data_IF_038264253619
#
_entry.id   IF_038264253619
#
_cell.length_a   1.000
_cell.length_b   1.000
_cell.length_c   1.000
_cell.angle_alpha   90.00
_cell.angle_beta   90.00
_cell.angle_gamma   90.00
#
_symmetry.space_group_name_H-M   'P 1'
#
loop_
_entity.id
_entity.type
_entity.pdbx_description
1 polymer ?
#
# COMPACT_ATOMS: atom_id res chain seq x y z
N UNK A 1 42.20 -0.83 -8.25
CA UNK A 1 41.65 -2.25 -8.08
C UNK A 1 40.80 -1.57 -7.15
N UNK A 2 39.20 -1.91 -7.95
CA UNK A 2 38.06 -1.63 -7.44
C UNK A 2 37.92 -2.75 -6.57
N UNK A 3 37.56 -2.83 -5.83
CA UNK A 3 36.66 -3.56 -4.43
C UNK A 3 35.61 -4.49 -4.98
N UNK A 4 35.24 -5.21 -5.45
CA UNK A 4 33.61 -6.10 -5.99
C UNK A 4 32.90 -5.35 -4.29
N UNK A 5 32.03 -4.62 -5.03
CA UNK A 5 31.08 -4.33 -3.92
C UNK A 5 30.23 -5.48 -3.73
N UNK A 6 30.03 -6.13 -2.39
CA UNK A 6 29.57 -7.02 -2.22
C UNK A 6 28.53 -6.47 -1.56
N UNK A 7 26.94 -6.80 -2.90
CA UNK A 7 25.52 -6.06 -2.43
C UNK A 7 24.59 -6.78 -1.55
N UNK A 8 25.20 -7.83 -1.35
CA UNK A 8 24.19 -8.70 -0.50
C UNK A 8 25.06 -9.12 0.78
N UNK A 9 26.07 -8.22 0.95
CA UNK A 9 26.48 -8.06 2.53
C UNK A 9 25.49 -8.12 3.37
N UNK A 10 25.63 -8.26 4.94
CA UNK A 10 25.18 -8.29 5.91
C UNK A 10 24.98 -6.71 6.53
N UNK A 11 26.04 -6.07 6.44
CA UNK A 11 26.28 -4.71 6.51
C UNK A 11 24.73 -3.94 5.30
N UNK A 12 24.74 -4.58 4.22
CA UNK A 12 23.94 -3.72 3.48
C UNK A 12 22.69 -4.08 3.61
N UNK A 13 22.36 -5.22 4.14
CA UNK A 13 21.21 -5.52 4.48
C UNK A 13 20.76 -4.51 6.08
N UNK A 14 21.75 -4.18 6.89
CA UNK A 14 21.43 -3.45 7.93
C UNK A 14 21.28 -2.21 7.63
N UNK A 15 21.88 -1.52 6.75
CA UNK A 15 21.74 -0.16 6.54
C UNK A 15 20.19 -0.11 5.48
N UNK A 16 19.96 -1.13 4.77
CA UNK A 16 18.51 -1.60 3.98
C UNK A 16 17.67 -1.23 5.45
N UNK A 17 17.66 -1.96 6.25
CA UNK A 17 17.02 -1.95 7.20
C UNK A 17 16.36 -1.25 8.07
N UNK A 18 17.89 -0.22 8.47
CA UNK A 18 18.07 1.10 9.38
C UNK A 18 16.78 2.12 8.10
N UNK A 19 16.94 2.45 7.07
CA UNK A 19 16.65 3.20 6.15
C UNK A 19 15.21 2.78 6.01
N UNK A 20 14.23 1.43 6.28
CA UNK A 20 13.38 1.02 6.42
C UNK A 20 12.88 1.37 7.98
N UNK A 21 13.24 1.01 8.84
CA UNK A 21 12.83 1.82 9.58
C UNK A 21 12.66 2.66 10.36
N UNK A 22 13.15 3.87 9.39
CA UNK A 22 12.81 5.22 9.63
C UNK A 22 11.56 5.50 9.11
N UNK A 23 11.38 5.16 7.64
CA UNK A 23 10.01 5.38 7.04
C UNK A 23 8.54 4.35 7.87
N UNK A 24 9.03 3.02 8.44
CA UNK A 24 8.00 2.66 9.05
C UNK A 24 7.56 2.59 10.46
N UNK A 25 8.09 3.65 11.26
CA UNK A 25 7.48 4.29 12.43
C UNK A 25 5.84 4.59 12.33
N UNK A 26 5.12 3.63 12.92
CA UNK A 26 3.40 4.05 12.97
C UNK A 26 2.79 3.13 14.07
N UNK A 27 2.04 3.87 14.23
CA UNK A 27 1.32 3.61 15.32
C UNK A 27 0.35 2.37 15.57
N UNK A 28 0.28 1.51 16.53
CA UNK A 28 -0.65 0.39 16.17
C UNK A 28 -1.69 0.10 15.65
N UNK A 29 -2.76 0.92 15.86
CA UNK A 29 -3.76 1.38 15.38
C UNK A 29 -4.25 1.67 13.83
N UNK A 30 -3.03 1.66 13.36
CA UNK A 30 -2.87 1.53 11.52
C UNK A 30 -2.22 0.98 11.23
N UNK A 31 -0.97 -0.32 11.93
CA UNK A 31 -0.25 -1.52 11.29
C UNK A 31 -1.33 -1.97 11.65
N UNK A 32 -2.46 -2.47 12.60
CA UNK A 32 -3.05 -3.79 13.11
C UNK A 32 -4.16 -3.37 12.03
N UNK A 33 -4.93 -3.22 11.41
CA UNK A 33 -5.73 -3.35 10.27
C UNK A 33 -5.02 -3.40 8.95
N UNK A 34 -3.65 -3.15 8.89
CA UNK A 34 -2.78 -3.70 7.60
C UNK A 34 -2.68 -5.19 7.59
N UNK A 35 -2.22 -5.65 9.12
CA UNK A 35 -1.81 -7.01 8.83
C UNK A 35 -3.04 -7.60 9.16
N UNK A 36 -3.95 -7.54 9.78
CA UNK A 36 -5.49 -8.26 10.04
C UNK A 36 -5.80 -8.50 8.59
N UNK A 37 -6.46 -7.40 7.68
CA UNK A 37 -6.57 -7.08 6.40
C UNK A 37 -5.67 -8.09 5.18
N UNK A 38 -4.22 -7.49 5.35
CA UNK A 38 -3.17 -8.95 4.37
C UNK A 38 -3.47 -10.24 4.55
N UNK A 39 -3.21 -10.41 5.60
CA UNK A 39 -3.56 -11.72 6.44
C UNK A 39 -4.43 -12.89 5.70
N UNK A 40 -5.56 -11.89 5.97
CA UNK A 40 -6.80 -12.19 5.39
C UNK A 40 -6.66 -12.30 3.98
N UNK A 41 -6.35 -11.42 3.19
CA UNK A 41 -6.40 -11.68 1.74
C UNK A 41 -5.30 -12.75 1.27
N UNK A 42 -4.36 -12.98 2.04
CA UNK A 42 -3.56 -13.97 1.68
C UNK A 42 -4.34 -15.68 2.02
N UNK A 43 -4.78 -15.97 2.90
CA UNK A 43 -5.79 -17.03 3.28
C UNK A 43 -7.30 -17.12 2.38
N UNK A 44 -7.67 -16.10 1.94
CA UNK A 44 -8.93 -15.84 1.11
C UNK A 44 -8.84 -16.96 -0.53
N UNK A 45 -7.73 -16.61 -0.77
CA UNK A 45 -6.92 -17.60 -2.20
C UNK A 45 -7.61 -16.79 -3.60
N UNK A 46 -7.27 -15.58 -3.05
CA UNK A 46 -7.31 -14.68 -4.25
C UNK A 46 -8.86 -14.52 -5.21
N UNK A 47 -9.48 -15.20 -5.30
CA UNK A 47 -10.62 -15.55 -6.26
C UNK A 47 -11.90 -15.42 -5.82
N UNK A 48 -12.44 -15.57 -4.88
CA UNK A 48 -13.38 -15.64 -4.12
C UNK A 48 -13.93 -13.93 -3.43
N UNK A 49 -15.08 -13.43 -4.23
CA UNK A 49 -15.71 -12.14 -4.24
C UNK A 49 -16.64 -12.18 -3.01
N UNK A 50 -16.71 -13.29 -2.66
CA UNK A 50 -17.21 -13.34 -1.33
C UNK A 50 -16.30 -13.65 -0.12
N UNK A 51 -15.57 -13.20 -0.04
CA UNK A 51 -14.66 -13.24 1.16
C UNK A 51 -15.56 -12.70 2.50
N UNK A 52 -15.81 -13.74 2.97
CA UNK A 52 -16.21 -13.61 4.93
C UNK A 52 -15.89 -12.55 5.34
N UNK A 53 -15.76 -11.44 5.00
CA UNK A 53 -14.34 -10.14 6.73
C UNK A 53 -14.56 -10.83 7.68
N UNK A 54 -13.55 -11.02 8.21
CA UNK A 54 -13.13 -11.70 9.58
C UNK A 54 -13.69 -10.64 10.60
N UNK A 55 -14.59 -10.57 11.11
CA UNK A 55 -14.69 -9.75 12.58
C UNK A 55 -14.21 -9.14 13.09
N UNK A 56 -12.78 -9.54 13.33
CA UNK A 56 -11.65 -9.28 13.99
C UNK A 56 -11.27 -7.90 12.80
N UNK A 57 -11.18 -8.36 11.83
CA UNK A 57 -10.37 -7.42 10.69
C UNK A 57 -11.82 -5.89 10.73
N UNK A 58 -13.07 -6.43 10.66
CA UNK A 58 -14.01 -5.46 11.02
C UNK A 58 -13.59 -4.26 11.94
N UNK A 59 -13.54 -4.88 13.35
CA UNK A 59 -12.96 -4.11 14.17
C UNK A 59 -11.78 -3.52 14.41
N UNK A 60 -11.24 -3.40 13.40
CA UNK A 60 -9.75 -3.01 13.60
C UNK A 60 -9.92 -1.84 12.52
N UNK A 61 -10.61 -2.04 11.46
CA UNK A 61 -10.75 -0.76 10.23
C UNK A 61 -11.42 0.12 11.44
N UNK A 62 -12.40 -0.27 11.90
CA UNK A 62 -13.34 0.71 13.26
C UNK A 62 -12.30 2.30 13.62
N UNK A 63 -11.06 1.65 14.01
CA UNK A 63 -9.63 2.50 14.47
C UNK A 63 -9.68 3.48 13.71
N UNK A 64 -9.76 3.20 11.99
CA UNK A 64 -9.36 4.22 11.21
C UNK A 64 -10.40 4.92 11.09
N UNK A 65 -11.68 4.84 11.44
CA UNK A 65 -13.05 6.38 11.43
C UNK A 65 -12.95 7.36 12.18
N UNK A 66 -12.19 7.22 13.24
CA UNK A 66 -11.57 8.42 14.30
C UNK A 66 -10.33 9.27 13.47
N UNK A 67 -10.26 8.76 12.69
CA UNK A 67 -8.43 9.52 11.99
C UNK A 67 -9.10 9.78 10.50
N UNK A 68 -9.66 10.82 10.25
CA UNK A 68 -10.26 11.84 8.89
C UNK A 68 -8.94 11.71 8.17
N UNK A 69 -7.70 12.02 8.87
CA UNK A 69 -6.79 11.76 7.80
C UNK A 69 -6.19 10.56 7.09
N UNK A 70 -6.29 9.34 7.16
CA UNK A 70 -6.57 8.32 6.90
C UNK A 70 -7.53 7.77 5.79
N UNK A 71 -9.26 8.36 6.68
CA UNK A 71 -10.27 8.10 5.69
C UNK A 71 -10.66 8.39 4.68
N UNK A 72 -10.31 9.77 4.71
CA UNK A 72 -10.46 10.61 3.64
C UNK A 72 -9.87 10.19 2.15
N UNK A 73 -8.36 9.90 2.00
CA UNK A 73 -7.81 9.16 1.23
C UNK A 73 -8.23 8.18 0.66
N UNK A 74 -8.83 6.97 1.39
CA UNK A 74 -8.90 5.82 1.27
C UNK A 74 -10.64 6.00 0.72
N UNK A 75 -11.26 6.81 0.89
CA UNK A 75 -12.75 7.46 0.39
C UNK A 75 -12.47 7.51 -1.21
N UNK A 76 -11.41 8.60 -1.23
CA UNK A 76 -11.18 8.76 -2.76
C UNK A 76 -10.76 7.84 -3.92
N UNK A 77 -9.81 6.72 -3.26
CA UNK A 77 -9.20 5.68 -3.92
C UNK A 77 -10.31 4.85 -3.96
N UNK A 78 -11.15 4.76 -3.10
CA UNK A 78 -12.36 3.85 -3.29
C UNK A 78 -13.63 4.54 -5.04
N UNK A 79 -13.50 5.74 -4.48
CA UNK A 79 -14.23 6.10 -5.45
C UNK A 79 -13.72 6.63 -7.11
N UNK A 80 -12.38 6.53 -7.54
CA UNK A 80 -11.93 6.78 -8.63
C UNK A 80 -11.39 5.26 -8.78
N UNK A 81 -11.02 3.74 -7.86
CA UNK A 81 -10.71 3.02 -8.46
C UNK A 81 -12.12 1.94 -8.34
N UNK A 82 -12.88 1.96 -8.02
CA UNK A 82 -14.29 1.56 -7.52
C UNK A 82 -15.54 2.17 -7.72
N UNK A 83 -15.35 2.99 -9.20
CA UNK A 83 -16.70 3.97 -9.00
C UNK A 83 -17.94 3.14 -8.88
N UNK A 84 -18.18 2.29 -9.98
CA UNK A 84 -19.31 1.27 -9.90
C UNK A 84 -20.03 1.19 -8.36
N UNK A 85 -19.11 0.17 -7.82
CA UNK A 85 -19.55 -0.50 -6.67
C UNK A 85 -19.25 1.08 -5.31
N UNK A 86 -18.55 2.22 -5.23
CA UNK A 86 -18.76 3.04 -4.33
C UNK A 86 -19.71 3.70 -4.62
N UNK A 87 -20.78 3.76 -5.86
CA UNK A 87 -22.02 4.89 -5.86
C UNK A 87 -23.08 4.12 -5.32
N UNK A 88 -23.36 2.41 -4.94
CA UNK A 88 -23.86 1.96 -4.13
C UNK A 88 -23.61 2.21 -2.91
N UNK A 89 -22.74 2.31 -2.21
CA UNK A 89 -22.63 2.51 -1.11
C UNK A 89 -23.07 3.64 -0.61
N UNK A 90 -23.84 3.34 0.76
CA UNK A 90 -24.98 4.54 1.52
C UNK A 90 -24.13 5.59 2.51
N UNK A 91 -23.33 4.76 2.98
CA UNK A 91 -22.20 5.17 4.22
C UNK A 91 -21.08 5.26 3.70
N UNK A 92 -20.32 6.21 3.79
CA UNK A 92 -18.96 6.80 4.00
C UNK A 92 -18.14 5.99 5.24
N UNK A 93 -18.71 5.04 5.74
CA UNK A 93 -17.55 4.55 7.04
C UNK A 93 -16.88 3.33 6.24
N UNK A 94 -15.17 3.28 7.29
CA UNK A 94 -14.27 2.36 6.91
C UNK A 94 -14.73 1.07 6.32
N UNK A 95 -16.21 0.56 7.22
CA UNK A 95 -16.63 -0.41 6.74
C UNK A 95 -17.59 -0.98 5.34
N UNK A 96 -17.61 0.11 4.81
CA UNK A 96 -17.99 0.14 3.23
C UNK A 96 -17.12 0.66 2.39
N UNK A 97 -16.08 1.33 2.97
CA UNK A 97 -14.87 1.48 2.29
C UNK A 97 -14.09 -0.14 2.04
N UNK A 98 -13.99 -0.98 2.92
CA UNK A 98 -13.35 -1.94 3.38
C UNK A 98 -14.43 -3.16 2.23
N UNK A 99 -16.03 -3.11 2.10
CA UNK A 99 -16.66 -3.44 1.09
C UNK A 99 -16.34 -3.37 -0.43
N UNK A 100 -15.73 -2.36 -0.63
CA UNK A 100 -15.41 -1.93 -2.03
C UNK A 100 -14.21 -1.88 -2.57
N UNK A 101 -13.34 -1.83 -1.57
CA UNK A 101 -11.63 -2.07 -1.81
C UNK A 101 -11.45 -3.37 -1.90
N UNK A 102 -11.93 -4.04 -0.69
CA UNK A 102 -11.44 -5.42 -0.14
C UNK A 102 -10.28 -5.70 0.60
N UNK A 103 -9.93 -6.44 1.24
CA UNK A 103 -9.40 -6.43 2.41
C UNK A 103 -7.79 -6.18 1.85
N UNK A 104 -7.74 -7.20 1.22
CA UNK A 104 -5.83 -6.69 0.15
C UNK A 104 -5.62 -5.37 -0.12
N UNK A 105 -6.69 -4.72 -1.11
CA UNK A 105 -6.40 -3.38 -1.54
C UNK A 105 -6.66 -2.33 -0.54
N UNK A 106 -7.17 -2.74 0.39
CA UNK A 106 -7.43 -1.64 1.24
C UNK A 106 -6.30 -1.06 2.58
N UNK A 107 -5.58 -2.72 3.03
CA UNK A 107 -4.28 -3.35 3.87
C UNK A 107 -3.14 -2.22 2.48
N UNK A 108 -2.97 -2.56 1.43
CA UNK A 108 -1.93 -2.21 0.65
C UNK A 108 -2.38 -0.41 0.54
N UNK A 109 -2.82 0.25 0.32
CA UNK A 109 -3.91 1.66 0.54
C UNK A 109 -3.40 2.00 1.17
N UNK A 110 -3.82 2.15 2.83
CA UNK A 110 -3.64 2.01 4.50
C UNK A 110 -2.34 1.87 4.98
N UNK A 111 -1.15 1.14 4.06
CA UNK A 111 0.06 1.65 3.93
C UNK A 111 0.87 2.27 3.40
N UNK A 112 0.42 2.32 2.39
CA UNK A 112 1.10 3.65 1.29
C UNK A 112 0.76 4.72 1.84
N UNK A 113 -0.46 4.98 2.25
CA UNK A 113 -1.10 6.74 2.69
C UNK A 113 0.09 6.75 3.39
N UNK A 114 0.51 6.41 4.59
CA UNK A 114 1.21 6.39 6.01
C UNK A 114 2.49 6.68 5.41
N UNK A 115 3.36 5.54 3.81
CA UNK A 115 4.33 5.73 3.78
C UNK A 115 4.57 7.15 3.20
N UNK A 116 3.52 7.12 2.19
CA UNK A 116 3.49 8.67 1.55
C UNK A 116 3.63 9.86 2.24
N UNK A 117 3.26 9.86 3.07
CA UNK A 117 2.75 11.24 4.19
C UNK A 117 4.27 11.10 5.12
N UNK A 118 4.85 9.77 5.62
CA UNK A 118 5.82 9.95 6.39
C UNK A 118 7.16 10.84 5.47
N UNK A 119 7.36 9.91 4.74
CA UNK A 119 8.46 10.56 3.32
C UNK A 119 8.06 11.76 3.10
N UNK A 120 7.07 12.18 2.81
CA UNK A 120 6.69 13.62 2.78
C UNK A 120 7.06 14.58 3.78
N UNK A 121 6.72 14.00 4.99
CA UNK A 121 6.98 14.82 6.45
C UNK A 121 8.47 14.94 6.67
N UNK A 122 8.84 13.75 6.32
CA UNK A 122 10.74 13.95 6.46
C UNK A 122 11.57 14.46 5.91
N UNK A 123 11.25 14.64 3.89
CA UNK A 123 12.11 14.86 3.64
C UNK A 123 11.51 16.54 3.50
N UNK A 124 12.93 17.27 2.40
CA UNK A 124 12.63 18.91 2.21
C UNK A 124 11.17 19.13 1.15
N UNK A 125 10.25 19.43 1.58
CA UNK A 125 9.72 20.06 0.55
C UNK A 125 9.48 19.91 -0.80
N UNK A 126 10.25 21.02 -1.17
CA UNK A 126 11.15 20.57 -2.64
C UNK A 126 11.35 19.42 -3.42
N UNK A 127 12.15 18.51 -3.04
CA UNK A 127 12.33 17.43 -3.44
C UNK A 127 11.21 16.20 -3.30
N UNK A 128 10.25 16.55 -2.37
CA UNK A 128 9.32 15.62 -2.38
C UNK A 128 8.43 16.13 -3.09
N UNK A 129 8.18 17.04 -3.80
CA UNK A 129 7.11 17.65 -4.79
C UNK A 129 8.01 17.08 -5.91
N UNK A 130 8.97 17.53 -6.50
CA UNK A 130 9.17 16.70 -7.46
C UNK A 130 9.21 14.98 -7.93
N UNK A 131 9.83 14.31 -6.78
CA UNK A 131 9.63 13.30 -6.78
C UNK A 131 8.44 12.43 -6.85
N UNK A 132 7.35 12.81 -6.23
CA UNK A 132 6.01 12.19 -5.50
C UNK A 132 5.38 12.06 -6.45
N UNK A 133 5.58 12.92 -7.87
CA UNK A 133 4.68 12.83 -9.21
C UNK A 133 4.97 10.91 -9.73
N UNK A 134 6.30 10.66 -9.83
CA UNK A 134 6.64 9.03 -10.41
C UNK A 134 5.88 8.33 -9.31
N UNK A 135 5.72 8.24 -7.69
CA UNK A 135 5.22 7.01 -7.21
C UNK A 135 3.73 7.06 -7.48
N UNK A 136 3.03 8.38 -7.96
CA UNK A 136 1.44 8.29 -7.96
C UNK A 136 0.90 7.36 -9.16
N UNK A 137 1.95 8.02 -10.72
CA UNK A 137 1.79 7.53 -11.67
C UNK A 137 1.58 5.95 -12.19
N UNK A 138 3.34 5.12 -11.15
CA UNK A 138 3.09 4.16 -11.10
C UNK A 138 2.52 3.02 -10.17
N UNK A 139 1.80 3.92 -9.53
CA UNK A 139 0.41 3.17 -8.38
C UNK A 139 -0.60 3.27 -9.67
N UNK A 140 -1.09 4.18 -9.93
CA UNK A 140 -2.13 4.23 -10.98
C UNK A 140 -1.68 3.07 -12.71
N UNK A 141 -0.76 3.19 -13.00
CA UNK A 141 -0.43 2.62 -13.53
C UNK A 141 -0.60 1.41 -13.08
N UNK A 142 -0.05 0.73 -12.50
CA UNK A 142 0.56 -0.95 -11.89
C UNK A 142 -1.00 -1.15 -11.52
N UNK A 143 -2.19 -0.39 -10.78
CA UNK A 143 -3.47 -0.71 -10.29
C UNK A 143 -4.28 -1.11 -11.75
N UNK A 144 -4.07 -0.50 -13.00
CA UNK A 144 -4.95 -0.87 -14.04
C UNK A 144 -4.90 -1.82 -15.01
N UNK A 145 -3.45 -2.26 -15.01
CA UNK A 145 -3.26 -3.07 -15.49
C UNK A 145 -3.14 -4.50 -14.55
N UNK A 146 -3.18 -4.35 -13.51
CA UNK A 146 -2.97 -5.44 -12.73
C UNK A 146 -4.91 -5.63 -12.09
N UNK A 147 -5.54 -5.23 -12.32
CA UNK A 147 -7.10 -5.06 -12.40
C UNK A 147 -7.92 -5.99 -13.56
N UNK A 148 -6.85 -5.77 -14.71
CA UNK A 148 -6.75 -6.90 -15.72
C UNK A 148 -6.28 -8.30 -15.54
N UNK A 149 -5.37 -8.31 -14.61
CA UNK A 149 -4.79 -9.77 -14.43
C UNK A 149 -4.97 -10.52 -13.69
N UNK A 150 -5.50 -11.68 -13.67
CA UNK A 150 -5.98 -12.54 -12.52
C UNK A 150 -4.51 -12.85 -11.36
N UNK A 151 -3.22 -12.90 -11.96
CA UNK A 151 -2.35 -13.45 -11.28
C UNK A 151 -1.56 -12.49 -10.77
N UNK A 152 -1.53 -11.34 -10.64
CA UNK A 152 -1.29 -10.38 -9.93
C UNK A 152 -2.39 -9.72 -9.06
N UNK A 153 -3.48 -9.69 -9.30
CA UNK A 153 -4.96 -9.18 -8.25
C UNK A 153 -4.69 -7.07 -8.05
N UNK A 154 -5.37 -6.58 -7.60
CA UNK A 154 -5.30 -4.93 -7.14
C UNK A 154 -4.10 -4.86 -6.25
N UNK A 155 -4.40 -5.64 -5.55
CA UNK A 155 -3.20 -5.35 -4.08
C UNK A 155 -1.98 -5.47 -4.28
N UNK A 156 -1.74 -6.52 -5.11
CA UNK A 156 0.03 -6.65 -5.09
C UNK A 156 0.08 -5.55 -6.36
N UNK A 157 -0.47 -5.46 -7.52
CA UNK A 157 -0.33 -4.36 -8.53
C UNK A 157 -0.33 -3.00 -7.47
N UNK A 158 -1.32 -2.31 -6.72
CA UNK A 158 -0.69 -1.41 -6.05
C UNK A 158 0.39 -1.45 -5.01
N UNK A 159 1.02 -2.41 -4.61
CA UNK A 159 1.83 -2.55 -3.62
C UNK A 159 2.87 -2.61 -4.50
N UNK A 160 3.43 -2.89 -5.85
CA UNK A 160 4.60 -3.15 -6.34
C UNK A 160 4.54 -2.13 -7.23
N UNK A 161 3.57 -1.35 -7.77
CA UNK A 161 4.07 0.02 -8.04
C UNK A 161 4.38 0.99 -7.15
N UNK A 162 3.86 1.21 -6.04
CA UNK A 162 4.45 1.81 -5.24
C UNK A 162 5.71 1.63 -4.42
N UNK A 163 5.84 0.72 -4.07
CA UNK A 163 7.19 -0.03 -2.91
C UNK A 163 8.37 0.52 -3.04
N UNK A 164 8.87 0.26 -4.80
CA UNK A 164 9.95 0.46 -4.82
C UNK A 164 10.51 2.12 -5.13
N UNK A 165 9.45 2.67 -5.45
CA UNK A 165 9.42 3.95 -5.13
C UNK A 165 9.40 5.16 -3.75
N UNK A 166 8.89 4.23 -2.86
CA UNK A 166 8.77 4.69 -1.25
C UNK A 166 9.66 4.54 -0.64
N UNK A 167 10.47 3.25 -1.32
CA UNK A 167 12.16 2.83 -0.86
C UNK A 167 13.30 4.06 -1.35
N UNK A 168 13.03 4.32 -2.08
CA UNK A 168 13.69 5.86 -2.95
C UNK A 168 13.38 7.04 -1.70
N UNK A 169 12.28 7.34 -1.35
CA UNK A 169 11.88 8.16 -0.33
C UNK A 169 12.36 7.90 0.85
N UNK A 170 12.56 6.58 1.15
CA UNK A 170 13.60 6.77 2.57
C UNK A 170 15.14 7.11 2.23
N UNK A 171 16.01 7.10 0.63
CA UNK A 171 17.04 7.54 0.63
C UNK A 171 16.79 8.95 0.56
N UNK A 172 16.02 9.56 -0.18
CA UNK A 172 15.91 10.73 0.21
C UNK A 172 15.72 11.38 1.57
N UNK A 173 15.20 10.79 2.72
CA UNK A 173 15.35 11.08 3.78
C UNK A 173 16.50 11.05 4.89
N UNK A 174 17.62 9.93 4.11
CA UNK A 174 18.62 9.62 4.82
C UNK A 174 19.50 10.66 4.63
N UNK A 175 19.47 11.13 3.29
CA UNK A 175 20.72 11.99 2.50
C UNK A 175 20.22 12.72 1.68
N UNK A 176 19.72 13.72 1.38
CA UNK A 176 18.79 14.78 0.54
C UNK A 176 19.56 15.20 -0.66
N UNK A 177 20.94 15.41 -0.33
CA UNK A 177 21.98 15.83 -1.48
C UNK A 177 22.23 14.69 -2.10
N UNK A 178 22.65 13.68 -1.62
CA UNK A 178 22.50 12.70 -2.66
C UNK A 178 21.71 11.96 -3.60
N UNK A 179 20.50 12.08 -3.34
CA UNK A 179 19.73 11.68 -3.78
C UNK A 179 19.04 12.80 -4.71
N UNK A 180 19.06 14.01 -5.15
CA UNK A 180 19.28 15.29 -5.75
C UNK A 180 19.85 14.41 -6.81
N UNK A 181 21.25 14.36 -6.76
CA UNK A 181 22.28 13.72 -7.69
C UNK A 181 21.87 12.60 -8.40
N UNK A 182 21.71 11.81 -7.46
CA UNK A 182 20.79 10.22 -8.53
C UNK A 182 19.67 10.62 -8.95
N UNK A 183 18.40 11.67 -8.45
CA UNK A 183 17.13 11.49 -9.21
C UNK A 183 17.18 12.14 -10.67
N UNK A 184 18.23 13.37 -10.91
CA UNK A 184 19.04 13.75 -11.71
C UNK A 184 19.28 12.74 -12.86
N UNK A 185 20.11 12.14 -12.37
CA UNK A 185 21.04 10.98 -13.53
C UNK A 185 20.07 10.00 -13.69
N UNK A 186 19.05 9.29 -13.06
CA UNK A 186 18.70 7.98 -13.36
C UNK A 186 17.08 7.91 -13.40
N UNK A 187 16.48 8.61 -12.05
CA UNK A 187 15.19 8.40 -11.54
C UNK A 187 14.28 9.53 -12.87
N UNK A 188 14.72 10.67 -13.36
CA UNK A 188 14.10 11.62 -14.25
C UNK A 188 13.91 10.69 -15.88
N UNK A 189 14.98 9.41 -15.86
CA UNK A 189 15.36 8.85 -16.86
C UNK A 189 14.29 7.73 -16.92
N UNK A 190 13.82 7.73 -15.83
CA UNK A 190 12.78 6.27 -15.91
C UNK A 190 13.80 4.85 -15.31
N UNK A 191 14.73 5.44 -14.90
CA UNK A 191 15.81 4.25 -14.50
C UNK A 191 16.30 3.99 -12.97
N UNK A 192 16.36 2.99 -12.52
CA UNK A 192 17.42 2.70 -11.16
C UNK A 192 18.34 2.57 -11.46
N UNK A 193 19.71 2.75 -10.62
CA UNK A 193 21.05 2.32 -10.76
C UNK A 193 21.79 1.82 -9.50
N UNK A 194 21.14 0.72 -9.23
CA UNK A 194 21.35 -0.18 -7.63
C UNK A 194 23.01 -0.05 -7.81
N UNK A 195 24.08 0.00 -8.51
CA UNK A 195 25.33 0.34 -8.23
C UNK A 195 25.94 1.86 -7.04
N UNK A 196 25.26 2.77 -8.67
CA UNK A 196 25.29 3.81 -7.51
C UNK A 196 24.63 4.25 -6.27
N UNK A 197 23.50 3.81 -6.20
CA UNK A 197 22.91 3.48 -5.11
C UNK A 197 23.65 3.24 -3.53
N UNK A 198 24.32 1.63 -4.30
CA UNK A 198 24.81 1.19 -3.05
C UNK A 198 26.18 1.86 -2.93
N UNK A 199 26.78 2.44 -3.73
CA UNK A 199 27.89 3.56 -3.80
C UNK A 199 27.65 4.67 -2.65
N UNK A 200 26.18 5.23 -2.64
CA UNK A 200 26.07 6.55 -1.79
C UNK A 200 25.18 5.91 -0.88
N UNK A 201 24.52 5.42 -0.47
CA UNK A 201 23.64 4.59 1.04
C UNK A 201 24.11 3.25 1.43
N UNK A 202 25.35 2.45 0.92
CA UNK A 202 25.80 1.07 1.06
C UNK A 202 24.71 -0.32 1.53
N UNK A 203 23.45 0.27 0.20
CA UNK A 203 22.23 -0.79 -0.24
C UNK A 203 21.44 0.03 -1.23
N UNK A 204 20.65 -0.94 -1.84
CA UNK A 204 19.77 -0.28 -3.21
C UNK A 204 18.67 -0.77 -2.61
N UNK A 205 17.50 0.12 -3.39
CA UNK A 205 15.76 0.61 -3.14
C UNK A 205 15.09 -0.92 -2.74
N UNK A 206 15.61 -2.01 -3.97
CA UNK A 206 14.96 -3.47 -3.63
C UNK A 206 15.21 -3.83 -1.95
N UNK A 207 16.13 -3.57 -1.99
CA UNK A 207 16.75 -4.09 -0.31
C UNK A 207 15.93 -2.98 0.99
N UNK A 208 15.61 -2.53 0.47
CA UNK A 208 15.14 -1.10 1.50
C UNK A 208 13.67 -1.51 0.81
N UNK A 209 12.91 -1.96 0.11
CA UNK A 209 11.50 -2.48 -0.07
C UNK A 209 11.36 -3.21 0.22
N UNK A 210 12.03 -4.67 0.29
CA UNK A 210 12.22 -5.82 0.61
C UNK A 210 11.78 -5.77 2.48
N UNK A 211 13.14 -4.52 2.83
CA UNK A 211 12.54 -4.60 4.58
C UNK A 211 11.51 -3.94 4.78
N UNK A 212 10.53 -2.93 4.23
CA UNK A 212 9.50 -2.54 4.27
C UNK A 212 8.58 -3.46 4.22
N UNK A 213 8.47 -4.53 2.86
CA UNK A 213 7.36 -5.07 3.18
C UNK A 213 7.54 -6.33 4.35
N UNK A 214 8.31 -6.94 4.36
CA UNK A 214 9.20 -6.98 5.94
C UNK A 214 8.04 -6.57 7.47
N UNK A 215 8.62 -5.47 7.50
CA UNK A 215 7.90 -4.90 8.46
C UNK A 215 6.47 -4.71 8.47
N UNK A 216 6.05 -4.37 7.11
CA UNK A 216 3.84 -4.46 7.03
C UNK A 216 4.04 -5.90 7.00
N UNK A 217 4.64 -6.56 7.10
CA UNK A 217 4.12 -8.24 6.64
C UNK A 217 3.56 -8.51 5.29
N UNK A 218 4.20 -7.77 4.28
CA UNK A 218 3.24 -8.10 3.05
C UNK A 218 4.07 -9.26 1.99
N UNK A 219 4.92 -10.29 3.16
CA UNK A 219 5.46 -11.42 2.12
C UNK A 219 4.40 -12.62 1.84
N UNK A 220 4.30 -12.20 0.05
CA UNK A 220 3.01 -13.43 0.43
C UNK A 220 3.35 -14.60 0.56
N UNK A 221 4.52 -15.19 0.86
CA UNK A 221 4.91 -16.44 0.75
C UNK A 221 4.54 -16.75 2.20
N UNK A 222 3.34 -18.05 1.47
CA UNK A 222 2.46 -19.39 2.21
C UNK A 222 4.01 -20.14 3.02
N UNK A 223 4.92 -19.38 3.40
CA UNK A 223 5.98 -20.43 3.77
C UNK A 223 6.03 -20.34 4.76
N UNK A 224 5.46 -21.20 6.39
CA UNK A 224 5.30 -21.20 6.98
C UNK A 224 6.53 -21.78 8.06
N UNK A 225 7.41 -21.80 7.19
CA UNK A 225 8.57 -22.23 8.00
C UNK A 225 10.34 -22.31 7.34
N UNK A 226 10.12 -21.49 6.30
CA UNK A 226 11.64 -20.68 5.92
C UNK A 226 12.10 -19.36 5.99
N UNK A 227 12.37 -19.03 7.77
CA UNK A 227 13.20 -18.06 7.76
C UNK A 227 14.63 -18.36 7.43
N UNK A 228 14.92 -18.55 6.27
CA UNK A 228 16.05 -18.99 5.54
C UNK A 228 16.37 -17.61 4.85
N UNK A 229 17.90 -17.25 5.62
CA UNK A 229 18.51 -15.81 4.72
C UNK A 229 18.34 -15.48 3.40
N UNK A 230 17.82 -16.76 2.44
CA UNK A 230 17.48 -16.42 1.07
C UNK A 230 16.56 -15.88 0.53
N UNK A 231 15.05 -16.30 1.85
CA UNK A 231 13.80 -15.52 1.39
C UNK A 231 13.98 -13.60 1.07
N UNK A 232 14.41 -13.12 1.54
CA UNK A 232 14.97 -11.59 1.08
C UNK A 232 15.89 -11.60 0.03
N UNK A 233 16.81 -12.26 -0.65
CA UNK A 233 17.12 -12.49 -1.47
C UNK A 233 16.29 -12.66 -2.71
N UNK A 234 15.66 -13.90 -3.20
CA UNK A 234 14.28 -13.59 -3.71
C UNK A 234 13.58 -12.41 -4.00
N UNK A 235 12.97 -12.29 -3.41
CA UNK A 235 11.77 -10.87 -2.94
C UNK A 235 13.07 -9.18 -3.44
N UNK A 236 14.30 -9.36 -3.44
CA UNK A 236 14.79 -8.66 -3.86
C UNK A 236 15.01 -8.72 -5.26
N UNK A 237 15.67 -9.71 -5.91
CA UNK A 237 15.60 -10.18 -6.78
C UNK A 237 14.39 -10.07 -7.82
N UNK A 238 13.25 -10.37 -7.23
CA UNK A 238 11.99 -9.70 -8.06
C UNK A 238 11.77 -8.58 -8.58
N UNK A 239 12.09 -7.56 -7.14
CA UNK A 239 11.66 -6.06 -7.56
C UNK A 239 12.94 -5.50 -8.03
N UNK A 240 13.90 -5.96 -8.55
CA UNK A 240 14.62 -5.78 -9.60
C UNK A 240 14.42 -6.67 -10.55
N UNK A 241 13.11 -6.88 -10.90
CA UNK A 241 12.89 -7.84 -12.45
C UNK A 241 13.60 -8.94 -12.77
N UNK A 242 14.61 -9.47 -11.55
CA UNK A 242 15.53 -10.54 -12.28
C UNK A 242 14.96 -11.78 -11.69
N UNK A 243 14.01 -12.03 -12.91
CA UNK A 243 13.80 -13.65 -13.52
C UNK A 243 14.46 -15.13 -13.03
N UNK A 244 15.93 -15.04 -14.02
CA UNK A 244 16.76 -15.71 -13.59
C UNK A 244 17.21 -16.12 -12.42
N UNK A 245 17.43 -15.22 -11.42
CA UNK A 245 17.68 -15.18 -10.03
C UNK A 245 16.68 -16.41 -8.94
N UNK A 246 15.44 -16.51 -9.26
CA UNK A 246 14.55 -16.60 -8.64
C UNK A 246 14.38 -18.10 -8.45
N UNK A 247 13.90 -19.13 -7.85
CA UNK A 247 13.80 -20.47 -8.19
C UNK A 247 12.37 -20.63 -8.38
N UNK A 248 12.62 -21.54 -9.84
CA UNK A 248 10.62 -21.83 -10.07
C UNK A 248 9.43 -22.25 -9.21
N UNK A 249 10.63 -23.04 -8.29
CA UNK A 249 9.12 -23.16 -7.31
C UNK A 249 8.42 -21.94 -6.59
N UNK A 250 9.30 -20.53 -6.58
CA UNK A 250 8.53 -19.61 -6.30
C UNK A 250 7.83 -18.42 -7.31
N UNK A 251 6.83 -19.62 -7.97
CA UNK A 251 6.12 -18.97 -9.29
C UNK A 251 5.22 -17.60 -9.10
N UNK A 252 5.24 -17.03 -7.74
CA UNK A 252 3.86 -15.57 -7.61
C UNK A 252 5.78 -14.42 -7.61
N UNK A 253 6.61 -14.72 -7.17
CA UNK A 253 8.22 -13.99 -7.23
C UNK A 253 8.54 -13.92 -8.49
N UNK A 254 8.32 -15.19 -9.16
CA UNK A 254 8.88 -14.87 -10.64
C UNK A 254 7.50 -13.77 -11.75
N UNK A 255 6.22 -14.11 -11.25
CA UNK A 255 5.06 -13.16 -11.46
C UNK A 255 5.54 -11.74 -11.60
N UNK A 256 5.96 -11.47 -9.74
CA UNK A 256 5.96 -10.07 -9.57
C UNK A 256 7.32 -9.30 -10.39
N UNK A 257 8.31 -10.17 -10.77
CA UNK A 257 9.82 -10.14 -11.45
C UNK A 257 9.52 -9.44 -13.21
N UNK A 258 8.41 -10.33 -13.50
CA UNK A 258 7.98 -9.79 -14.59
C UNK A 258 6.97 -8.23 -14.78
N UNK A 259 6.59 -8.28 -13.96
CA UNK A 259 5.52 -7.23 -13.73
C UNK A 259 6.36 -6.18 -13.35
N UNK A 260 7.51 -5.95 -12.39
CA UNK A 260 8.80 -5.17 -12.13
C UNK A 260 9.07 -4.56 -13.75
N UNK A 261 9.51 -6.05 -14.38
CA UNK A 261 10.46 -5.59 -15.77
C UNK A 261 9.29 -4.78 -16.42
N UNK A 262 7.95 -4.87 -16.95
CA UNK A 262 7.24 -4.57 -17.46
C UNK A 262 6.86 -3.44 -16.78
N UNK A 263 6.75 -2.27 -15.80
CA UNK A 263 6.90 -0.88 -15.10
C UNK A 263 8.02 -0.39 -15.67
N UNK A 264 8.96 -0.92 -15.48
CA UNK A 264 10.39 -0.55 -15.99
C UNK A 264 10.51 0.11 -17.33
N UNK A 265 9.87 -0.83 -18.35
CA UNK A 265 9.94 -0.35 -19.80
C UNK A 265 8.86 0.75 -19.92
N UNK A 266 7.83 0.43 -19.01
CA UNK A 266 6.97 1.80 -19.38
C UNK A 266 6.88 3.19 -18.71
N UNK A 267 8.01 2.98 -17.57
CA UNK A 267 8.99 3.99 -17.23
C UNK A 267 9.67 4.70 -17.55
N UNK A 268 10.65 3.89 -18.47
CA UNK A 268 11.99 4.38 -19.81
C UNK A 268 11.10 4.96 -20.62
N UNK A 269 9.92 4.94 -21.20
CA UNK A 269 9.45 5.03 -22.23
C UNK A 269 8.99 6.72 -22.20
N UNK A 270 7.97 6.57 -20.83
CA UNK A 270 7.41 7.87 -20.09
C UNK A 270 5.96 7.57 -20.59
N UNK A 271 5.53 6.57 -21.15
CA UNK A 271 4.08 6.14 -21.72
C UNK A 271 4.31 6.33 -23.04
N UNK A 272 5.75 6.70 -23.66
CA UNK A 272 6.07 6.54 -25.94
C UNK A 272 5.76 4.91 -25.96
N UNK A 273 4.91 4.90 -27.23
CA UNK A 273 4.98 3.96 -27.62
C UNK A 273 3.89 2.90 -27.16
N UNK A 274 3.52 1.97 -27.67
CA UNK A 274 2.48 1.04 -27.50
C UNK A 274 3.78 -0.33 -26.50
N UNK A 275 2.83 -0.31 -25.51
CA UNK A 275 2.73 -1.48 -24.16
C UNK A 275 2.52 -2.88 -24.76
N UNK A 276 3.05 -4.20 -25.33
CA UNK A 276 2.71 -5.13 -25.23
C UNK A 276 2.09 -6.05 -23.35
N UNK A 277 1.25 -6.22 -23.28
CA UNK A 277 0.48 -6.94 -22.35
C UNK A 277 0.04 -8.28 -22.77
N UNK A 278 0.55 -8.99 -24.20
CA UNK A 278 -0.05 -10.29 -24.12
C UNK A 278 0.50 -11.54 -23.27
N UNK A 279 1.68 -10.78 -22.53
CA UNK A 279 2.13 -12.21 -21.71
C UNK A 279 1.54 -12.26 -20.02
N UNK A 280 0.70 -11.28 -19.91
CA UNK A 280 -0.24 -11.29 -19.03
C UNK A 280 -1.66 -11.83 -19.39
N UNK A 281 -2.27 -11.90 -20.77
CA UNK A 281 -3.26 -12.47 -21.10
C UNK A 281 -4.07 -11.77 -21.11
N UNK A 282 -3.87 -10.65 -21.63
CA UNK A 282 -4.78 -9.35 -21.48
C UNK A 282 -5.12 -8.99 -23.23
N UNK A 283 -6.41 -9.14 -23.33
CA UNK A 283 -7.04 -8.90 -24.83
C UNK A 283 -6.34 -7.59 -25.32
N UNK A 284 -7.22 -7.23 -27.24
CA UNK A 284 -6.44 -6.50 -27.23
C UNK A 284 -7.23 -5.35 -27.32
N UNK A 285 -8.30 -5.29 -27.17
CA UNK A 285 -8.96 -3.90 -26.42
C UNK A 285 -8.55 -3.61 -25.45
N UNK A 286 -8.74 -4.37 -24.29
CA UNK A 286 -7.92 -3.96 -22.84
C UNK A 286 -6.50 -3.42 -22.86
N UNK A 287 -5.86 -3.73 -23.73
CA UNK A 287 -4.51 -3.67 -24.10
C UNK A 287 -4.64 -2.01 -24.47
N UNK A 288 -5.62 -1.68 -25.71
CA UNK A 288 -5.69 -0.03 -25.85
C UNK A 288 -6.09 0.38 -25.11
N UNK A 289 -6.63 -0.12 -23.82
CA UNK A 289 -7.72 1.30 -22.85
C UNK A 289 -6.11 1.39 -22.04
N UNK A 290 -5.41 0.62 -21.34
CA UNK A 290 -4.19 0.63 -20.64
C UNK A 290 -3.44 1.38 -21.18
N UNK A 291 -2.91 0.97 -22.57
CA UNK A 291 -2.07 2.13 -23.15
C UNK A 291 -2.58 3.75 -23.00
N UNK A 292 -4.01 3.80 -23.54
CA UNK A 292 -4.62 5.21 -23.03
C UNK A 292 -4.21 5.45 -22.21
N UNK A 293 -4.56 5.09 -20.49
CA UNK A 293 -4.57 5.24 -19.44
C UNK A 293 -3.09 5.58 -19.42
N UNK A 294 -2.28 4.66 -19.21
CA UNK A 294 -0.86 5.31 -19.44
C UNK A 294 -0.28 6.20 -19.97
N UNK A 295 -0.47 6.64 -21.31
CA UNK A 295 -0.62 7.90 -21.69
C UNK A 295 -1.31 9.38 -20.80
N UNK A 296 -2.12 8.97 -20.79
CA UNK A 296 -2.50 9.71 -20.06
C UNK A 296 -2.72 10.39 -18.78
N UNK A 297 -1.69 9.20 -17.61
CA UNK A 297 -1.25 9.47 -16.74
C UNK A 297 0.32 10.26 -16.72
N UNK A 298 0.76 9.84 -17.67
CA UNK A 298 2.00 10.87 -17.96
C UNK A 298 2.07 12.36 -18.48
N UNK A 299 0.61 12.35 -19.58
CA UNK A 299 0.86 13.58 -20.15
C UNK A 299 -0.31 14.39 -19.16
N UNK A 300 -1.16 14.17 -18.63
CA UNK A 300 -1.96 14.81 -17.62
C UNK A 300 -1.97 14.76 -16.35
N UNK A 301 -0.86 13.66 -15.96
CA UNK A 301 -0.50 13.75 -14.25
C UNK A 301 -1.72 12.34 -13.44
N UNK A 302 -1.01 11.77 -12.49
CA UNK A 302 -1.99 10.77 -12.00
C UNK A 302 -3.27 11.41 -11.39
N UNK A 303 -4.60 10.45 -11.25
CA UNK A 303 -5.75 10.99 -10.70
C UNK A 303 -5.55 11.08 -9.43
N UNK A 304 -4.85 9.72 -8.59
CA UNK A 304 -4.14 9.71 -7.13
C UNK A 304 -3.74 11.22 -6.52
N UNK A 305 -3.81 12.12 -6.97
CA UNK A 305 -3.16 13.36 -6.47
C UNK A 305 -4.00 13.68 -5.31
N UNK A 306 -4.86 12.94 -4.81
CA UNK A 306 -5.78 12.85 -3.32
C UNK A 306 -4.78 12.23 -2.56
N UNK A 307 -3.57 11.51 -2.79
CA UNK A 307 -2.56 11.27 -1.70
C UNK A 307 -1.67 12.69 -1.43
N UNK A 308 -1.63 13.57 -2.20
CA UNK A 308 -0.88 14.64 -1.82
C UNK A 308 -2.02 15.68 -0.48
N UNK A 309 -3.38 15.43 -0.65
CA UNK A 309 -4.00 16.24 0.38
C UNK A 309 -3.93 15.51 1.53
N UNK A 310 -3.85 16.62 2.37
CA UNK A 310 -4.12 16.12 3.59
C UNK A 310 -5.62 16.88 4.42
N UNK A 311 -5.62 17.31 5.31
CA UNK A 311 -6.53 17.92 6.21
C UNK A 311 -7.92 18.74 5.03
N UNK A 312 -7.47 19.33 4.19
CA UNK A 312 -8.09 20.09 2.98
C UNK A 312 -8.72 19.06 2.17
N UNK A 313 -8.37 17.79 2.46
CA UNK A 313 -9.16 16.35 1.70
C UNK A 313 -10.72 16.31 2.29
N UNK A 314 -10.40 16.98 3.89
CA UNK A 314 -11.76 16.41 4.57
C UNK A 314 -13.27 17.29 4.04
N UNK A 315 -13.04 18.67 3.69
CA UNK A 315 -13.23 19.75 3.23
C UNK A 315 -14.15 19.55 1.64
N UNK A 316 -13.23 18.42 0.87
CA UNK A 316 -13.32 18.44 -0.35
C UNK A 316 -14.15 16.87 -0.59
N UNK A 317 -14.45 16.22 0.99
CA UNK A 317 -15.07 14.78 0.78
C UNK A 317 -16.41 15.38 1.03
N UNK A 318 -16.94 16.26 1.89
CA UNK A 318 -18.14 16.65 1.96
C UNK A 318 -18.67 17.11 0.72
N UNK A 319 -18.08 18.38 -0.03
CA UNK A 319 -18.33 18.99 -1.28
C UNK A 319 -19.00 17.91 -1.92
N UNK A 320 -17.74 16.81 -2.27
CA UNK A 320 -17.94 15.80 -3.00
C UNK A 320 -19.01 14.96 -3.30
N UNK A 321 -19.43 14.38 -1.41
CA UNK A 321 -20.56 13.82 -1.08
C UNK A 321 -21.96 15.06 -1.84
N UNK A 322 -21.66 15.98 -1.40
CA UNK A 322 -23.10 16.64 -2.20
C UNK A 322 -23.17 17.28 -3.05
N UNK A 323 -21.75 16.72 -4.22
CA UNK A 323 -22.29 16.84 -5.41
C UNK A 323 -22.49 15.14 -6.06
N UNK A 324 -22.52 14.13 -5.52
CA UNK A 324 -23.10 12.92 -6.14
C UNK A 324 -24.07 12.75 -5.71
N UNK A 325 -24.83 13.61 -4.35
CA UNK A 325 -26.17 13.60 -4.22
C UNK A 325 -26.79 14.42 -5.02
N UNK A 326 -26.38 15.43 -5.51
CA UNK A 326 -27.08 16.72 -6.54
C UNK A 326 -27.33 15.39 -7.62
N UNK A 327 -27.33 14.31 -7.64
CA UNK A 327 -27.57 13.64 -9.44
C UNK A 327 -28.63 12.31 -8.70
N UNK A 328 -29.53 12.51 -7.37
CA UNK A 328 -30.51 11.73 -7.31
C UNK A 328 -31.72 12.33 -5.97
N UNK A 329 -33.02 12.47 -6.87
CA UNK A 329 -34.35 13.49 -6.06
C UNK A 329 -33.97 12.71 -4.46
N UNK A 330 -34.00 13.38 -3.71
CA UNK A 330 -34.29 13.34 -2.15
C UNK A 330 -35.42 12.11 -1.88
N UNK A 331 -35.01 11.10 -1.82
CA UNK A 331 -36.46 10.54 -0.85
C UNK A 331 -36.70 11.10 0.81
N UNK A 332 -37.63 11.32 1.37
CA UNK A 332 -37.53 12.12 2.48
C UNK A 332 -37.43 11.54 3.13
N UNK A 333 -36.79 11.83 4.17
CA UNK A 333 -37.59 11.44 5.26
C UNK A 333 -36.85 10.64 6.61
N UNK A 334 -35.56 10.89 7.43
CA UNK A 334 -35.67 9.96 8.75
C UNK A 334 -34.67 10.83 9.61
N UNK A 335 -34.99 12.18 10.35
CA UNK A 335 -34.33 13.25 11.38
C UNK A 335 -34.57 12.08 12.63
N UNK A 336 -33.48 11.02 13.15
CA UNK A 336 -33.13 10.41 14.17
C UNK A 336 -32.48 11.19 15.15
N UNK A 337 -32.43 11.74 15.89
CA UNK A 337 -31.21 12.64 17.02
C UNK A 337 -30.45 11.25 17.76
N UNK A 338 -29.18 11.38 17.72
CA UNK A 338 -28.58 10.76 18.50
C UNK A 338 -28.21 11.15 19.81
N UNK A 339 -28.79 10.84 21.09
CA UNK A 339 -28.41 11.12 22.48
C UNK A 339 -27.09 10.97 22.60
N UNK A 340 -26.25 11.50 23.37
CA UNK A 340 -24.76 11.64 23.51
C UNK A 340 -24.81 10.36 24.96
N UNK A 341 -25.06 9.46 24.75
CA UNK A 341 -24.92 8.46 26.04
C UNK A 341 -23.81 8.62 26.81
N UNK A 342 -24.19 8.80 28.12
CA UNK A 342 -23.37 8.79 29.32
C UNK A 342 -22.05 7.36 29.40
N UNK A 343 -20.58 8.08 29.50
CA UNK A 343 -19.69 6.63 29.05
C UNK A 343 -19.43 6.58 31.14
N UNK A 344 -20.09 5.49 31.15
CA UNK A 344 -19.54 5.01 32.07
C UNK A 344 -18.09 4.47 32.29
N UNK A 345 -17.68 4.64 33.46
CA UNK A 345 -16.21 4.52 33.53
C UNK A 345 -15.59 2.56 33.51
N UNK A 346 -14.98 2.77 32.06
CA UNK A 346 -14.78 1.13 31.91
C UNK A 346 -13.15 0.92 32.87
N UNK A 347 -13.68 0.08 33.69
CA UNK A 347 -12.38 -0.82 33.99
C UNK A 347 -11.14 -0.98 32.99
N UNK A 348 -10.15 -0.64 33.72
CA UNK A 348 -9.13 -1.25 32.84
C UNK A 348 -9.10 -2.33 32.18
N UNK A 349 -8.79 -2.61 31.31
CA UNK A 349 -8.33 -4.17 30.42
C UNK A 349 -7.03 -4.58 29.84
N UNK A 350 -6.82 -5.32 31.11
CA UNK A 350 -5.57 -6.47 30.89
C UNK A 350 -5.60 -6.90 29.26
N UNK A 351 -4.50 -6.24 28.82
CA UNK A 351 -4.65 -6.82 27.01
C UNK A 351 -4.36 -8.03 27.36
N UNK A 352 -3.78 -9.36 28.41
CA UNK A 352 -3.80 -10.55 28.76
C UNK A 352 -4.97 -11.41 28.56
N UNK A 353 -6.21 -10.92 28.60
CA UNK A 353 -7.37 -11.08 28.54
C UNK A 353 -8.06 -11.46 27.05
N UNK A 354 -7.58 -10.72 26.18
CA UNK A 354 -8.00 -10.57 25.03
C UNK A 354 -6.99 -11.76 24.02
N UNK A 355 -8.04 -12.43 23.98
CA UNK A 355 -7.48 -13.56 23.06
C UNK A 355 -8.05 -13.68 21.97
N UNK A 356 -7.04 -12.84 20.83
CA UNK A 356 -7.78 -12.78 19.27
C UNK A 356 -6.73 -13.50 18.34
N UNK A 357 -7.02 -15.06 17.52
CA UNK A 357 -6.38 -16.09 16.80
C UNK A 357 -5.19 -15.20 16.12
N UNK A 358 -4.07 -14.81 16.35
CA UNK A 358 -2.71 -14.24 15.87
C UNK A 358 -2.30 -13.09 15.96
N UNK A 359 -2.72 -12.47 17.51
CA UNK A 359 -1.88 -11.74 18.05
C UNK A 359 -1.16 -11.81 19.13
N UNK A 360 0.18 -11.26 19.33
CA UNK A 360 0.86 -11.60 20.06
C UNK A 360 0.68 -10.19 21.15
N UNK A 361 1.26 -10.76 22.60
CA UNK A 361 1.00 -9.83 23.63
C UNK A 361 1.39 -8.34 23.46
N UNK A 362 2.50 -8.39 22.80
CA UNK A 362 3.17 -7.38 22.69
C UNK A 362 2.51 -6.05 21.81
N UNK A 363 2.03 -6.32 21.00
CA UNK A 363 0.96 -5.92 20.06
C UNK A 363 0.00 -5.39 21.18
N UNK A 364 -0.57 -6.22 21.79
CA UNK A 364 -2.21 -5.86 22.58
C UNK A 364 -1.51 -4.72 23.51
N UNK A 365 -0.29 -5.17 24.31
CA UNK A 365 0.31 -3.79 25.04
C UNK A 365 0.64 -2.78 24.79
N UNK A 366 0.23 -2.31 22.94
CA UNK A 366 0.52 -1.07 22.98
C UNK A 366 -0.70 -0.33 22.15
N UNK A 367 -1.63 -0.79 22.65
CA UNK A 367 -2.98 -0.27 22.44
C UNK A 367 -3.86 0.37 23.68
N UNK A 368 -4.33 1.36 23.37
CA UNK A 368 -5.41 2.86 24.27
C UNK A 368 -6.25 1.71 25.25
N UNK A 369 -6.94 1.88 26.11
CA UNK A 369 -7.80 1.49 26.85
C UNK A 369 -9.09 1.60 26.18
N UNK A 370 -9.16 2.50 25.48
CA UNK A 370 -10.41 2.59 24.66
C UNK A 370 -10.09 1.15 23.51
N UNK A 371 -9.26 1.45 22.87
CA UNK A 371 -8.79 0.38 21.23
C UNK A 371 -9.11 -1.23 22.00
N UNK A 372 -8.25 -1.45 22.85
CA UNK A 372 -8.75 -2.71 23.92
C UNK A 372 -10.00 -2.82 24.27
N UNK A 373 -10.84 -2.01 24.67
CA UNK A 373 -12.49 -2.00 24.94
C UNK A 373 -13.03 -2.57 23.53
N UNK A 374 -12.69 -1.85 22.52
CA UNK A 374 -13.20 -1.85 21.01
C UNK A 374 -13.35 -2.93 20.46
N UNK A 375 -11.86 -3.76 20.84
CA UNK A 375 -11.11 -5.44 20.41
C UNK A 375 -11.76 -6.30 21.32
N UNK A 376 -12.12 -6.11 22.49
CA UNK A 376 -12.79 -6.80 23.69
C UNK A 376 -14.80 -7.38 23.14
N UNK A 377 -15.01 -6.26 22.98
CA UNK A 377 -16.49 -6.09 22.45
C UNK A 377 -16.69 -6.90 21.36
N UNK A 378 -15.60 -6.37 20.64
CA UNK A 378 -16.29 -7.51 19.65
C UNK A 378 -15.48 -8.80 19.28
N UNK A 379 -14.33 -9.18 20.07
CA UNK A 379 -14.03 -10.51 20.71
C UNK A 379 -15.18 -11.13 21.49
N UNK A 380 -16.03 -10.85 22.01
CA UNK A 380 -16.85 -10.98 22.68
C UNK A 380 -18.11 -11.15 21.97
N UNK A 381 -18.62 -10.48 20.94
CA UNK A 381 -19.45 -10.54 19.71
C UNK A 381 -18.85 -11.05 18.69
N UNK A 382 -17.91 -12.04 18.30
CA UNK A 382 -17.71 -12.95 17.62
C UNK A 382 -17.58 -14.47 18.40
N UNK A 383 -17.82 -14.23 19.54
CA UNK A 383 -17.88 -15.91 19.92
C UNK A 383 -19.37 -15.88 20.36
N UNK A 384 -20.16 -15.49 20.49
CA UNK A 384 -21.38 -15.75 19.98
C UNK A 384 -21.62 -16.40 18.65
#
# INVERSE_FOLDING_TARGET
>A
MSSKIDVDSQESWQHAMKIAKRLFVMPQRVLLPIRLLWRQYLLADHDDVDVKIDPAAYASVRLIDSTVSFKAPLYFAASQLRRDQFSVAEDDTSKALLKTLGPGLFSVLLALVWLYRRAAKLSAPSQWVQFSPDILANLEIAIGIADETDKIGSADGALLGAIRHMALGGMLVKNEEHFKRYSNLHIRNGRFDFEDEHTRWKCDHAQVATCLLQLYTFTRTKIPERRDLETPMYVRSALLGKVEEIPKSLEELVVWARFIRLLDSINEKRGGGEVDFSWLGIDEHRAKELNALIRKVYEEGSSFSWLKRGAKLADDMDKHKQSLKGEKEPAAGLEGGLQEEDMVPTEPIDPSDIHIPGFSQEELEGLTQEELQQLKEFADMASE
#
